data_IF_473822979150
#
_entry.id   IF_473822979150
#
_cell.length_a   1.000
_cell.length_b   1.000
_cell.length_c   1.000
_cell.angle_alpha   90.00
_cell.angle_beta   90.00
_cell.angle_gamma   90.00
#
_symmetry.space_group_name_H-M   'P 1'
#
loop_
_entity.id
_entity.type
_entity.pdbx_description
1 polymer ?
#
# COMPACT_ATOMS: atom_id res chain seq x y z
N UNK A 1 7.71 26.09 -0.11
CA UNK A 1 8.74 24.60 0.46
C UNK A 1 7.16 23.79 0.57
N UNK A 2 7.27 22.67 -0.01
CA UNK A 2 5.75 22.10 0.40
C UNK A 2 6.56 20.99 0.79
N UNK A 3 6.03 21.18 1.94
CA UNK A 3 6.18 20.01 3.22
C UNK A 3 5.04 19.28 2.78
N UNK A 4 5.55 17.82 2.22
CA UNK A 4 4.80 16.84 2.53
C UNK A 4 4.40 16.16 3.61
N UNK A 5 3.69 17.12 4.86
CA UNK A 5 3.37 16.04 6.07
C UNK A 5 2.33 14.92 5.98
N UNK A 6 3.18 13.96 5.86
CA UNK A 6 3.01 12.55 5.81
C UNK A 6 2.65 11.90 6.79
N UNK A 7 1.45 11.08 7.00
CA UNK A 7 1.32 10.04 7.25
C UNK A 7 2.34 9.10 7.40
N UNK A 8 3.16 8.65 8.16
CA UNK A 8 3.77 7.26 8.08
C UNK A 8 3.08 6.35 8.39
N UNK A 9 3.63 5.43 7.27
CA UNK A 9 3.35 4.24 6.99
C UNK A 9 4.46 3.17 7.23
N UNK A 10 3.97 2.57 8.25
CA UNK A 10 4.91 1.55 8.17
C UNK A 10 4.40 -0.23 7.69
N UNK A 11 4.70 -0.60 6.58
CA UNK A 11 4.69 -2.20 5.66
C UNK A 11 5.16 -2.48 6.38
N UNK A 12 4.80 -3.54 7.09
CA UNK A 12 5.42 -4.85 7.51
C UNK A 12 4.86 -5.86 6.46
N UNK A 13 5.93 -6.14 5.24
CA UNK A 13 5.79 -7.31 4.74
C UNK A 13 5.82 -8.70 4.96
N UNK A 14 5.49 -9.95 4.32
CA UNK A 14 5.02 -11.34 5.12
C UNK A 14 5.87 -12.25 3.67
N UNK A 15 6.10 -13.20 3.85
CA UNK A 15 5.99 -13.91 2.46
C UNK A 15 5.28 -14.49 1.81
N UNK A 16 4.40 -14.41 0.35
CA UNK A 16 3.38 -14.56 0.04
C UNK A 16 3.27 -16.04 0.02
N UNK A 17 1.72 -16.55 0.75
CA UNK A 17 1.67 -18.30 1.15
C UNK A 17 1.54 -18.92 -0.31
N UNK A 18 2.66 -19.98 -0.28
CA UNK A 18 3.10 -20.66 -1.35
C UNK A 18 1.74 -21.24 -1.51
N UNK A 19 0.83 -22.09 -1.06
CA UNK A 19 -0.43 -22.71 -1.61
C UNK A 19 -1.44 -21.47 -1.72
N UNK A 20 -1.99 -20.35 -1.74
CA UNK A 20 -3.33 -20.15 -1.74
C UNK A 20 -3.20 -19.65 -3.26
N UNK A 21 -3.59 -20.17 -4.49
CA UNK A 21 -3.62 -19.52 -5.65
C UNK A 21 -4.65 -18.79 -5.79
N UNK A 22 -5.25 -17.46 -6.27
CA UNK A 22 -6.14 -17.24 -5.86
C UNK A 22 -7.15 -17.40 -7.28
N UNK A 23 -8.69 -16.90 -7.04
CA UNK A 23 -9.08 -16.55 -8.47
C UNK A 23 -9.11 -15.84 -9.17
N UNK A 24 -8.21 -15.67 -10.67
CA UNK A 24 -7.91 -14.54 -11.41
C UNK A 24 -7.81 -15.01 -12.84
N UNK A 25 -7.98 -14.21 -13.40
CA UNK A 25 -7.40 -14.69 -15.31
C UNK A 25 -5.96 -14.11 -15.54
N UNK A 26 -6.13 -14.70 -16.88
CA UNK A 26 -4.23 -14.80 -17.06
C UNK A 26 -3.76 -13.79 -17.04
N UNK A 27 -3.91 -12.10 -17.29
CA UNK A 27 -3.29 -11.28 -16.75
C UNK A 27 -2.69 -11.21 -14.94
N UNK A 28 -3.49 -11.29 -14.18
CA UNK A 28 -3.80 -11.33 -12.61
C UNK A 28 -2.41 -12.62 -12.53
N UNK A 29 -1.99 -13.79 -13.49
CA UNK A 29 -1.38 -14.71 -13.44
C UNK A 29 -0.10 -14.23 -13.58
N UNK A 30 0.54 -13.43 -14.45
CA UNK A 30 1.28 -12.55 -14.46
C UNK A 30 1.76 -11.62 -14.07
N UNK A 31 0.91 -10.97 -12.94
CA UNK A 31 1.34 -9.91 -12.26
C UNK A 31 2.45 -10.39 -10.70
N UNK A 32 3.37 -9.21 -10.41
CA UNK A 32 4.28 -9.39 -9.45
C UNK A 32 2.93 -9.06 -8.14
N UNK A 33 3.41 -9.89 -7.16
CA UNK A 33 2.32 -9.69 -6.05
C UNK A 33 3.07 -9.72 -4.57
N UNK A 34 2.52 -8.78 -3.60
CA UNK A 34 2.84 -8.67 -2.68
C UNK A 34 2.24 -8.75 -1.23
N UNK A 35 2.35 -9.82 -0.08
CA UNK A 35 1.19 -9.48 1.49
C UNK A 35 1.94 -8.54 2.51
N UNK A 36 1.24 -7.95 2.73
CA UNK A 36 1.83 -7.22 4.14
C UNK A 36 0.62 -6.68 5.19
N UNK A 37 0.95 -6.43 5.96
CA UNK A 37 0.24 -5.82 7.21
C UNK A 37 0.23 -4.12 7.32
N UNK A 38 -0.28 -2.95 7.23
CA UNK A 38 -0.23 -1.59 7.11
C UNK A 38 -0.20 -1.05 8.32
N UNK A 39 0.30 -0.77 9.55
CA UNK A 39 -0.20 0.17 10.87
C UNK A 39 -0.12 1.31 10.55
N UNK A 40 -1.25 2.08 10.89
CA UNK A 40 -0.99 3.58 10.49
C UNK A 40 -0.91 4.10 12.59
N UNK A 41 0.08 4.73 12.57
CA UNK A 41 1.03 5.32 14.29
C UNK A 41 -0.76 6.38 14.23
N UNK A 42 -1.20 6.28 15.62
CA UNK A 42 -2.16 6.70 16.23
C UNK A 42 -1.71 7.57 16.97
N UNK A 43 -0.40 7.86 17.58
CA UNK A 43 0.30 8.99 18.10
C UNK A 43 1.22 9.69 17.42
N UNK A 44 2.30 10.51 18.30
CA UNK A 44 3.74 10.96 17.63
C UNK A 44 4.63 9.93 17.81
N UNK A 45 5.36 9.78 16.44
CA UNK A 45 6.63 8.87 16.64
C UNK A 45 8.08 9.75 17.27
N UNK A 46 8.31 8.67 18.02
CA UNK A 46 9.66 9.00 18.81
C UNK A 46 10.47 7.85 18.88
N UNK A 47 12.15 8.45 18.31
CA UNK A 47 12.89 7.70 17.52
C UNK A 47 13.93 7.13 19.07
N UNK A 48 13.85 7.95 19.93
CA UNK A 48 14.21 7.57 21.42
C UNK A 48 13.57 6.52 22.18
N UNK A 49 12.25 6.66 21.79
CA UNK A 49 11.56 5.84 22.52
C UNK A 49 10.59 4.61 21.17
N UNK A 50 10.99 3.66 21.39
CA UNK A 50 10.45 3.32 20.42
C UNK A 50 8.97 2.25 20.66
N UNK A 51 8.51 2.33 21.99
CA UNK A 51 7.04 1.96 22.73
C UNK A 51 6.13 2.84 22.12
N UNK A 52 6.54 3.80 21.58
CA UNK A 52 5.81 5.30 20.12
C UNK A 52 5.37 4.27 18.49
N UNK A 53 6.26 3.50 18.65
CA UNK A 53 5.76 3.01 17.04
C UNK A 53 5.02 1.51 17.17
N UNK A 54 4.95 1.11 18.60
CA UNK A 54 3.47 -0.12 18.78
C UNK A 54 2.45 0.68 19.07
N UNK A 55 2.13 1.63 19.14
CA UNK A 55 0.99 2.22 19.10
C UNK A 55 0.26 2.62 17.53
N UNK A 56 -0.55 2.25 17.45
CA UNK A 56 -1.24 1.90 15.84
C UNK A 56 -2.57 1.11 15.82
N UNK A 57 -3.33 1.76 14.83
CA UNK A 57 -4.49 0.74 13.99
C UNK A 57 -3.83 0.20 12.79
N UNK A 58 -3.97 -1.59 12.75
CA UNK A 58 -3.84 -2.11 11.54
C UNK A 58 -4.75 -1.62 10.21
N UNK A 59 -4.15 -1.46 9.39
CA UNK A 59 -4.93 -1.32 8.05
C UNK A 59 -5.62 -2.38 7.88
N UNK A 60 -7.20 -2.73 7.50
CA UNK A 60 -7.69 -4.23 6.94
C UNK A 60 -7.44 -4.31 5.67
N UNK A 61 -7.64 -3.09 4.58
CA UNK A 61 -6.98 -2.83 3.17
C UNK A 61 -5.90 -3.54 3.09
N UNK A 62 -5.26 -3.62 1.74
CA UNK A 62 -3.82 -3.35 1.43
C UNK A 62 -3.03 -2.30 1.69
N UNK A 63 -3.97 -1.09 2.02
CA UNK A 63 -3.51 0.48 2.05
C UNK A 63 -2.90 1.37 1.41
N UNK A 64 -3.77 1.74 0.42
CA UNK A 64 -3.89 2.60 -0.57
C UNK A 64 -2.30 3.67 -1.00
N UNK A 65 -2.46 4.00 -0.17
CA UNK A 65 -0.80 4.69 -0.35
C UNK A 65 0.45 4.19 0.49
N UNK A 66 0.48 2.93 1.16
CA UNK A 66 0.95 2.12 0.85
C UNK A 66 1.54 1.10 0.17
N UNK A 67 0.44 0.90 -1.02
CA UNK A 67 0.76 0.41 -1.94
C UNK A 67 1.45 1.02 -3.29
N UNK A 68 1.20 2.18 -3.11
CA UNK A 68 1.85 3.47 -3.57
C UNK A 68 3.74 3.23 -3.87
N UNK A 69 3.25 3.38 -2.30
CA UNK A 69 5.05 3.49 -1.63
C UNK A 69 5.76 2.33 -1.95
N UNK A 70 5.08 1.21 -1.85
CA UNK A 70 5.63 0.22 -2.15
C UNK A 70 6.31 -0.15 -3.53
N UNK A 71 5.54 0.13 -4.21
CA UNK A 71 4.90 -0.15 -5.83
C UNK A 71 6.64 0.85 -6.57
N UNK A 72 6.60 1.99 -5.84
CA UNK A 72 7.85 3.29 -5.61
C UNK A 72 9.19 2.31 -5.53
N UNK A 73 8.96 1.73 -4.24
CA UNK A 73 10.27 1.00 -3.81
C UNK A 73 10.79 -0.04 -4.71
N UNK A 74 9.73 -0.54 -5.04
CA UNK A 74 10.20 -2.03 -6.10
C UNK A 74 10.61 -1.57 -7.46
N UNK A 75 10.00 0.03 -7.90
CA UNK A 75 10.48 0.31 -9.21
C UNK A 75 11.99 1.05 -9.11
N UNK A 76 12.38 1.44 -7.86
CA UNK A 76 13.62 2.13 -7.67
C UNK A 76 14.69 0.79 -7.56
N UNK A 77 14.48 -0.12 -7.22
CA UNK A 77 15.19 -1.50 -7.39
C UNK A 77 14.88 -2.42 -8.61
N UNK A 78 14.41 -1.70 -9.66
CA UNK A 78 14.17 -2.37 -10.88
C UNK A 78 13.33 -3.83 -10.97
N UNK A 79 12.39 -3.89 -9.55
CA UNK A 79 11.76 -4.97 -9.67
C UNK A 79 10.42 -5.42 -10.31
N UNK A 80 10.07 -3.64 -10.57
CA UNK A 80 8.51 -3.29 -10.79
C UNK A 80 8.90 -2.59 -12.40
N UNK A 81 8.87 -3.09 -13.41
CA UNK A 81 8.65 -2.45 -14.46
C UNK A 81 7.37 -1.30 -14.39
N UNK A 82 7.67 0.19 -15.33
CA UNK A 82 6.20 0.47 -15.63
C UNK A 82 5.24 -0.29 -16.84
N UNK A 83 3.74 -0.01 -16.64
CA UNK A 83 3.08 -0.57 -16.82
C UNK A 83 3.16 -1.91 -16.61
N UNK A 84 3.40 -2.57 -15.91
CA UNK A 84 3.03 -4.00 -15.17
C UNK A 84 2.36 -4.27 -13.86
N UNK A 85 1.47 -4.64 -13.94
CA UNK A 85 0.38 -4.87 -12.64
C UNK A 85 0.81 -5.32 -11.43
N UNK A 86 0.71 -4.81 -10.16
CA UNK A 86 1.06 -4.86 -9.25
C UNK A 86 -0.04 -5.48 -8.40
N UNK A 87 -0.09 -6.63 -7.68
CA UNK A 87 -1.32 -7.27 -6.44
C UNK A 87 -1.29 -7.19 -5.68
N UNK A 88 -1.44 -6.39 -4.53
CA UNK A 88 -1.13 -6.11 -2.72
C UNK A 88 -2.15 -7.06 -2.05
N UNK A 89 -2.01 -7.66 -1.45
CA UNK A 89 -2.87 -8.32 -0.44
C UNK A 89 -2.87 -8.25 1.23
N UNK A 90 -3.50 -7.78 1.18
CA UNK A 90 -3.91 -7.17 2.64
C UNK A 90 -3.77 -8.58 4.29
N UNK A 91 -3.93 -7.92 4.95
CA UNK A 91 -3.77 -9.25 6.01
C UNK A 91 -5.43 -10.12 6.19
N UNK A 92 -6.75 -9.47 5.37
CA UNK A 92 -7.67 -9.81 6.07
C UNK A 92 -7.99 -10.88 4.04
N UNK A 93 -7.07 -10.74 3.48
CA UNK A 93 -6.80 -11.05 2.30
C UNK A 93 -7.74 -10.30 0.76
N UNK A 94 -8.30 -8.93 1.37
CA UNK A 94 -8.60 -8.34 0.43
C UNK A 94 -7.40 -7.71 -0.44
N UNK A 95 -7.69 -7.40 -2.02
CA UNK A 95 -6.74 -7.16 -2.84
C UNK A 95 -6.96 -5.71 -4.07
N UNK A 96 -5.90 -5.02 -4.09
CA UNK A 96 -5.70 -3.88 -4.40
C UNK A 96 -4.47 -3.97 -6.23
N UNK A 97 -5.07 -4.11 -7.19
CA UNK A 97 -4.57 -3.68 -8.21
C UNK A 97 -3.48 -2.24 -8.74
N UNK A 98 -2.18 -2.22 -8.21
CA UNK A 98 -1.23 -1.27 -8.51
C UNK A 98 -1.07 -1.25 -10.05
N UNK A 99 -0.76 -0.12 -10.50
CA UNK A 99 0.34 0.23 -11.67
C UNK A 99 0.85 1.43 -11.85
N UNK A 100 2.11 1.44 -12.05
CA UNK A 100 2.85 2.64 -12.16
C UNK A 100 3.04 3.04 -13.87
N UNK A 101 2.52 4.13 -14.23
CA UNK A 101 2.68 4.47 -15.18
C UNK A 101 3.73 5.49 -15.89
N UNK A 102 4.35 6.13 -15.61
CA UNK A 102 5.53 6.68 -15.39
C UNK A 102 6.80 6.97 -14.62
N UNK A 103 7.74 7.81 -14.63
CA UNK A 103 8.28 8.37 -14.02
C UNK A 103 8.44 9.59 -13.94
N UNK A 104 8.85 10.68 -12.90
CA UNK A 104 8.07 12.10 -12.71
C UNK A 104 9.25 12.60 -12.12
N UNK A 105 9.20 13.99 -11.73
CA UNK A 105 10.44 14.86 -10.88
C UNK A 105 9.28 15.74 -9.77
N UNK A 106 9.59 15.58 -8.44
CA UNK A 106 8.95 16.10 -7.66
C UNK A 106 9.75 17.27 -6.61
N UNK A 107 10.09 18.38 -6.63
CA UNK A 107 11.09 19.08 -6.44
C UNK A 107 12.15 18.79 -5.95
N UNK A 108 12.78 18.19 -7.42
CA UNK A 108 14.00 17.19 -7.98
C UNK A 108 14.44 16.01 -7.19
N UNK A 109 13.06 15.90 -6.71
CA UNK A 109 13.15 14.14 -6.37
C UNK A 109 12.44 13.62 -7.33
N UNK A 110 13.27 11.95 -7.92
CA UNK A 110 12.51 11.27 -8.89
C UNK A 110 11.52 10.79 -8.27
N UNK A 111 10.48 10.64 -8.69
CA UNK A 111 9.28 9.86 -7.94
C UNK A 111 8.47 9.38 -9.77
N UNK A 112 7.37 8.27 -8.94
CA UNK A 112 6.77 8.03 -9.93
C UNK A 112 5.00 8.35 -9.95
N UNK A 113 4.15 7.89 -10.88
CA UNK A 113 2.86 8.13 -11.32
C UNK A 113 2.05 7.18 -11.04
N UNK A 114 1.36 6.28 -10.00
CA UNK A 114 0.66 5.01 -9.33
C UNK A 114 -0.59 5.52 -9.87
N UNK A 115 -1.23 4.31 -9.99
CA UNK A 115 -2.67 4.13 -9.90
C UNK A 115 -3.27 3.29 -8.73
N UNK A 116 -3.89 2.88 -8.47
CA UNK A 116 -4.70 1.47 -7.84
C UNK A 116 -6.00 1.40 -7.73
N UNK A 117 -6.56 0.26 -8.21
CA UNK A 117 -7.89 0.02 -8.62
C UNK A 117 -8.33 -0.99 -6.82
N UNK A 118 -9.08 -0.58 -6.82
CA UNK A 118 -10.16 -1.73 -5.58
C UNK A 118 -11.37 -1.69 -5.78
N UNK A 119 -12.59 -2.30 -4.74
CA UNK A 119 -13.72 -2.21 -4.45
C UNK A 119 -14.47 -1.48 -3.17
N UNK A 120 -15.16 -1.14 -3.30
CA UNK A 120 -15.81 -0.92 -2.01
C UNK A 120 -17.43 -1.05 -1.86
N UNK A 121 -17.76 -0.84 -0.65
CA UNK A 121 -19.09 -1.17 -0.60
C UNK A 121 -20.11 -0.61 0.28
N UNK A 122 -21.23 0.14 -0.05
CA UNK A 122 -21.85 0.92 1.11
C UNK A 122 -21.92 -0.25 2.12
N UNK A 123 -21.65 0.19 3.49
CA UNK A 123 -22.32 -0.95 4.55
C UNK A 123 -23.25 -0.23 5.30
N UNK A 124 -23.86 0.86 5.36
CA UNK A 124 -24.76 1.61 5.98
C UNK A 124 -25.34 3.10 5.66
N UNK A 125 -26.23 3.15 6.31
CA UNK A 125 -26.75 4.67 6.30
C UNK A 125 -26.87 5.19 8.12
N UNK A 126 -26.13 6.50 8.11
CA UNK A 126 -26.03 6.63 9.27
C UNK A 126 -26.51 7.87 9.99
N UNK A 127 -27.49 8.38 10.92
CA UNK A 127 -27.65 9.46 11.69
C UNK A 127 -27.07 9.61 12.71
N UNK A 128 -25.85 10.57 13.05
CA UNK A 128 -25.30 10.62 14.39
C UNK A 128 -25.52 11.68 14.88
N UNK A 129 -25.60 11.62 16.23
CA UNK A 129 -25.96 12.92 17.06
C UNK A 129 -25.23 12.99 18.66
N UNK A 130 -25.22 14.25 19.03
CA UNK A 130 -24.32 14.80 20.02
C UNK A 130 -25.02 15.15 21.71
#
# INVERSE_FOLDING_TARGET
EASISGVSICCLAGPLDAGHRPPGGAAEQAALRAKNAVVIATGALDWDDPDTFASGIIDRSPCGTGTCARMAVLHARGDLPLQTDFIHESITGERFTGRLHATCNVGGIEAVEPSISGRAWVTGYNTLFV
#
